data_IF_240399224715
#
_entry.id   IF_240399224715
#
_cell.length_a   1.000
_cell.length_b   1.000
_cell.length_c   1.000
_cell.angle_alpha   90.00
_cell.angle_beta   90.00
_cell.angle_gamma   90.00
#
_symmetry.space_group_name_H-M   'P 1'
#
loop_
_entity.id
_entity.type
_entity.pdbx_description
1 polymer ?
#
# COMPACT_ATOMS: atom_id res chain seq x y z
N UNK A 1 21.36 -6.28 18.49
CA UNK A 1 20.37 -7.13 18.61
C UNK A 1 18.69 -5.89 19.41
N UNK A 2 18.72 -5.30 18.46
CA UNK A 2 17.83 -4.20 18.23
C UNK A 2 16.35 -4.67 18.30
N UNK A 3 15.55 -5.20 19.69
CA UNK A 3 14.40 -4.85 19.79
C UNK A 3 13.56 -3.80 19.34
N UNK A 4 12.99 -3.11 18.73
CA UNK A 4 12.05 -1.92 18.94
C UNK A 4 11.27 -1.99 19.85
N UNK A 5 11.40 -1.10 20.22
CA UNK A 5 10.52 -1.10 22.23
C UNK A 5 8.92 -1.47 21.66
N UNK A 6 8.92 -2.75 22.61
CA UNK A 6 7.66 -3.05 22.34
C UNK A 6 6.57 -2.20 23.75
N UNK A 7 5.99 -1.78 23.20
CA UNK A 7 5.14 -0.58 24.32
C UNK A 7 4.39 -1.18 24.86
N UNK A 8 3.22 -2.23 25.34
CA UNK A 8 2.01 -2.56 25.51
C UNK A 8 0.95 -1.26 25.73
N UNK A 9 0.34 -1.61 24.82
CA UNK A 9 -1.06 -0.69 25.46
C UNK A 9 -2.27 -1.56 25.12
N UNK A 10 -3.63 -0.85 25.81
CA UNK A 10 -4.66 -2.18 25.69
C UNK A 10 -5.46 -1.12 24.64
N UNK A 11 -6.21 -2.04 23.88
CA UNK A 11 -7.16 -1.90 22.62
C UNK A 11 -8.59 -1.53 23.45
N UNK A 12 -9.08 -0.29 23.33
CA UNK A 12 -10.29 0.29 23.81
C UNK A 12 -10.26 0.64 22.58
N UNK A 13 -11.45 0.61 21.52
CA UNK A 13 -13.30 0.74 22.04
C UNK A 13 -13.85 1.33 21.69
N UNK A 14 -14.46 1.26 20.37
CA UNK A 14 -16.13 1.80 19.55
C UNK A 14 -16.02 3.43 19.16
N UNK A 15 -15.59 3.38 18.35
CA UNK A 15 -16.05 5.17 17.84
C UNK A 15 -17.10 4.97 17.25
N UNK A 16 -18.22 5.01 17.94
CA UNK A 16 -20.04 4.91 17.90
C UNK A 16 -20.24 6.15 16.32
N UNK A 17 -20.46 6.34 15.19
CA UNK A 17 -20.84 7.37 14.75
C UNK A 17 -22.75 7.22 14.28
N UNK A 18 -22.53 7.92 15.13
CA UNK A 18 -24.57 8.36 15.10
C UNK A 18 -25.31 9.09 13.89
N UNK A 19 -25.90 8.53 13.00
CA UNK A 19 -26.93 9.27 12.11
C UNK A 19 -27.96 8.57 11.82
N UNK A 20 -29.26 9.84 12.48
CA UNK A 20 -30.68 8.92 12.13
C UNK A 20 -31.61 10.23 11.09
N UNK A 21 -31.89 8.99 10.14
CA UNK A 21 -32.86 9.52 9.26
C UNK A 21 -33.63 8.26 8.93
N UNK A 22 -35.24 8.80 9.06
CA UNK A 22 -36.12 7.81 9.12
C UNK A 22 -36.19 8.45 7.47
N UNK A 23 -36.81 7.89 6.55
CA UNK A 23 -38.21 7.10 6.28
C UNK A 23 -38.37 6.02 5.46
N UNK A 24 -39.54 5.62 5.25
CA UNK A 24 -39.75 4.38 4.27
C UNK A 24 -40.25 4.60 2.35
N UNK A 25 -40.14 3.09 2.09
CA UNK A 25 -41.17 2.95 0.58
C UNK A 25 -40.41 1.96 -0.10
N UNK A 26 -40.97 1.17 -0.16
CA UNK A 26 -41.40 -0.08 -1.39
C UNK A 26 -40.47 -0.85 -2.19
N UNK A 27 -40.41 -2.07 -1.92
CA UNK A 27 -39.89 -3.09 -2.85
C UNK A 27 -39.89 -2.63 -4.51
N UNK A 28 -39.23 -3.51 -5.06
CA UNK A 28 -38.97 -3.81 -6.61
C UNK A 28 -37.83 -5.22 -6.46
N UNK A 29 -38.13 -6.43 -6.95
CA UNK A 29 -37.26 -7.38 -6.86
C UNK A 29 -37.12 -7.06 -8.31
N UNK A 30 -35.52 -7.35 -9.01
CA UNK A 30 -35.36 -7.79 -10.67
C UNK A 30 -33.72 -8.64 -9.85
N UNK A 31 -33.65 -9.41 -10.32
CA UNK A 31 -32.13 -10.61 -10.36
C UNK A 31 -32.08 -10.31 -11.60
N UNK A 32 -30.89 -9.57 -11.87
CA UNK A 32 -29.98 -9.52 -13.35
C UNK A 32 -28.89 -10.60 -12.63
N UNK A 33 -28.74 -11.58 -13.19
CA UNK A 33 -27.85 -12.47 -12.44
C UNK A 33 -26.67 -12.02 -13.98
N UNK A 34 -25.35 -11.48 -13.40
CA UNK A 34 -24.06 -11.14 -14.01
C UNK A 34 -23.05 -11.98 -13.23
N UNK A 35 -23.06 -12.84 -14.08
CA UNK A 35 -22.01 -14.15 -13.83
C UNK A 35 -20.38 -13.26 -13.48
N UNK A 36 -19.81 -13.82 -11.99
CA UNK A 36 -18.46 -12.54 -11.70
C UNK A 36 -17.80 -12.79 -12.13
N UNK A 37 -17.34 -13.84 -13.20
CA UNK A 37 -15.96 -14.52 -13.77
C UNK A 37 -15.31 -13.89 -15.07
N UNK A 38 -16.07 -13.16 -15.50
CA UNK A 38 -15.52 -12.57 -16.70
C UNK A 38 -15.11 -11.02 -16.30
N UNK A 39 -15.33 -10.06 -15.28
CA UNK A 39 -14.70 -8.83 -15.05
C UNK A 39 -13.15 -9.33 -14.50
N UNK A 40 -12.99 -10.13 -13.90
CA UNK A 40 -11.64 -10.48 -13.38
C UNK A 40 -10.45 -11.03 -14.47
N UNK A 41 -10.89 -11.09 -15.31
CA UNK A 41 -9.49 -12.18 -16.01
C UNK A 41 -9.00 -10.38 -17.23
N UNK A 42 -9.93 -9.97 -17.84
CA UNK A 42 -9.64 -8.71 -18.43
C UNK A 42 -8.57 -7.34 -17.56
N UNK A 43 -9.44 -7.38 -16.62
CA UNK A 43 -8.68 -6.48 -15.23
C UNK A 43 -6.94 -7.27 -15.06
N UNK A 44 -6.72 -8.16 -15.74
CA UNK A 44 -5.95 -8.97 -15.09
C UNK A 44 -4.76 -8.76 -16.01
N UNK A 45 -5.06 -9.28 -17.39
CA UNK A 45 -4.61 -8.86 -18.42
C UNK A 45 -3.71 -7.33 -18.52
N UNK A 46 -5.08 -6.54 -18.66
CA UNK A 46 -4.78 -4.57 -18.51
C UNK A 46 -3.69 -4.31 -17.54
N UNK A 47 -3.88 -5.00 -16.15
CA UNK A 47 -2.48 -5.15 -15.25
C UNK A 47 -1.37 -5.16 -15.48
N UNK A 48 -1.11 -6.70 -16.50
CA UNK A 48 -0.01 -7.18 -16.94
C UNK A 48 0.70 -6.26 -18.57
N UNK A 49 -0.22 -5.61 -18.79
CA UNK A 49 0.18 -4.49 -20.14
C UNK A 49 0.87 -3.55 -19.62
N UNK A 50 -0.03 -2.89 -18.32
CA UNK A 50 0.47 -1.50 -17.95
C UNK A 50 1.75 -1.76 -17.57
N UNK A 51 2.23 -3.06 -16.38
CA UNK A 51 3.24 -3.12 -15.59
C UNK A 51 4.32 -3.37 -16.31
N UNK A 52 4.01 -3.62 -17.86
CA UNK A 52 5.20 -4.47 -18.76
C UNK A 52 5.82 -2.37 -19.41
N UNK A 53 4.71 -2.08 -19.73
CA UNK A 53 5.25 -0.86 -20.11
C UNK A 53 5.99 0.31 -18.90
N UNK A 54 5.17 -0.14 -17.93
CA UNK A 54 5.96 1.00 -16.64
C UNK A 54 7.39 0.16 -16.32
N UNK A 55 7.67 -0.45 -16.33
CA UNK A 55 8.65 -1.33 -16.05
C UNK A 55 10.24 -0.50 -16.27
N UNK A 56 10.03 0.34 -17.67
CA UNK A 56 11.10 0.70 -18.09
C UNK A 56 11.36 2.52 -17.92
N UNK A 57 10.26 3.21 -17.05
CA UNK A 57 10.45 4.49 -16.39
C UNK A 57 11.67 5.10 -15.84
N UNK A 58 12.10 6.18 -15.67
CA UNK A 58 13.29 6.61 -15.14
C UNK A 58 13.21 6.23 -13.64
N UNK A 59 14.55 5.93 -13.11
CA UNK A 59 14.96 5.83 -11.53
C UNK A 59 14.63 6.46 -11.10
N UNK A 60 14.57 8.03 -11.51
CA UNK A 60 14.89 9.07 -10.63
C UNK A 60 15.13 9.35 -9.39
N UNK A 61 13.90 8.70 -8.58
CA UNK A 61 13.63 8.39 -7.23
C UNK A 61 15.10 8.20 -6.64
N UNK A 62 15.24 6.88 -7.27
CA UNK A 62 16.25 5.58 -6.81
C UNK A 62 17.63 6.64 -6.57
N UNK A 63 18.04 7.59 -7.75
CA UNK A 63 19.33 8.33 -7.88
C UNK A 63 19.09 9.42 -6.76
N UNK A 64 17.89 10.10 -6.64
CA UNK A 64 18.20 11.14 -5.49
C UNK A 64 18.48 10.75 -3.97
N UNK A 65 17.60 9.52 -3.58
CA UNK A 65 17.78 8.61 -2.33
C UNK A 65 19.04 7.21 -1.98
N UNK A 66 19.59 7.42 -3.49
CA UNK A 66 20.87 6.87 -2.93
C UNK A 66 21.91 6.92 -2.18
N UNK A 67 21.89 7.90 -1.42
CA UNK A 67 22.60 8.00 -0.23
C UNK A 67 22.12 7.98 1.20
N UNK A 68 20.94 7.66 1.09
CA UNK A 68 20.03 7.44 2.45
C UNK A 68 20.27 5.96 3.10
N UNK A 69 21.09 5.36 4.24
CA UNK A 69 21.55 4.04 5.10
C UNK A 69 20.01 3.74 4.99
N UNK A 70 19.72 2.71 3.99
CA UNK A 70 18.43 1.61 4.49
C UNK A 70 18.98 1.09 5.80
N UNK A 71 17.50 0.46 6.24
CA UNK A 71 18.09 -0.19 7.37
C UNK A 71 17.45 -1.95 6.95
N UNK A 72 17.88 -3.20 6.62
CA UNK A 72 17.63 -4.14 6.68
C UNK A 72 16.06 -4.68 7.33
N UNK A 73 15.03 -4.69 6.13
CA UNK A 73 13.80 -4.98 6.18
C UNK A 73 13.49 -6.46 7.03
N UNK A 74 12.57 -6.06 8.28
CA UNK A 74 12.33 -7.52 8.84
C UNK A 74 10.47 -7.42 9.03
N UNK A 75 9.89 -8.17 8.51
CA UNK A 75 8.43 -8.69 7.86
C UNK A 75 8.08 -9.01 9.62
N UNK A 76 6.80 -8.07 9.58
CA UNK A 76 6.23 -8.18 10.85
C UNK A 76 4.45 -7.94 10.81
N UNK A 77 3.62 -8.22 11.29
CA UNK A 77 2.40 -7.70 11.62
C UNK A 77 2.34 -6.09 12.26
N UNK A 78 1.06 -5.68 11.75
CA UNK A 78 0.64 -4.85 12.46
C UNK A 78 0.09 -4.82 14.20
N UNK A 79 0.56 -4.19 14.78
CA UNK A 79 0.48 -4.81 16.60
C UNK A 79 -0.80 -3.55 16.99
N UNK A 80 -0.69 -2.35 16.85
CA UNK A 80 -1.34 -1.05 17.18
C UNK A 80 -1.76 0.21 16.66
N UNK A 81 -2.89 0.63 16.56
CA UNK A 81 -2.77 2.10 15.79
C UNK A 81 -2.19 2.84 16.90
N UNK A 82 -1.45 3.95 16.61
CA UNK A 82 -1.03 5.05 17.61
C UNK A 82 -2.30 5.72 17.97
N UNK A 83 -1.98 6.55 19.06
CA UNK A 83 -3.04 7.85 19.52
C UNK A 83 -2.41 9.09 18.92
N UNK A 84 -3.71 9.94 18.76
CA UNK A 84 -3.15 10.77 17.55
C UNK A 84 -2.36 11.77 17.48
N UNK A 85 -2.09 12.56 18.97
CA UNK A 85 -0.92 13.48 18.76
C UNK A 85 0.26 12.53 18.31
N UNK A 86 0.85 11.24 18.62
CA UNK A 86 2.03 10.81 18.07
C UNK A 86 1.52 10.47 16.49
N UNK A 87 0.56 10.29 16.27
CA UNK A 87 -0.09 10.64 14.61
C UNK A 87 0.28 11.35 13.84
N UNK A 88 -0.17 12.79 14.88
CA UNK A 88 0.07 14.40 14.18
C UNK A 88 1.81 14.49 13.71
N UNK A 89 2.56 14.09 14.67
CA UNK A 89 4.12 14.13 14.84
C UNK A 89 4.53 13.45 13.77
N UNK A 90 4.28 12.31 13.75
CA UNK A 90 4.56 11.09 12.91
C UNK A 90 4.22 12.03 11.09
N UNK A 91 3.44 12.25 11.19
CA UNK A 91 2.58 12.92 9.62
C UNK A 91 3.39 14.28 9.40
N UNK A 92 4.15 14.86 10.32
CA UNK A 92 4.81 15.92 10.33
C UNK A 92 6.00 15.83 10.17
N UNK A 93 6.46 14.71 10.28
CA UNK A 93 7.96 13.75 10.19
C UNK A 93 7.75 13.90 8.65
N UNK A 94 6.60 13.08 8.46
CA UNK A 94 6.70 12.51 6.39
C UNK A 94 6.68 13.62 6.09
N UNK A 95 5.64 14.66 6.48
CA UNK A 95 5.65 15.30 5.71
C UNK A 95 7.31 16.50 4.87
N UNK A 96 8.13 16.70 6.26
CA UNK A 96 9.20 16.85 6.07
C UNK A 96 10.32 16.65 5.29
N UNK A 97 10.35 14.91 5.45
CA UNK A 97 10.83 14.47 4.76
C UNK A 97 10.96 13.98 3.20
N UNK A 98 9.10 14.54 2.63
CA UNK A 98 9.09 14.29 1.46
C UNK A 98 9.27 15.71 0.98
N UNK A 99 9.26 16.61 1.41
CA UNK A 99 9.84 18.04 0.63
C UNK A 99 11.53 18.13 0.94
N UNK A 100 12.08 17.23 1.70
CA UNK A 100 13.63 17.42 1.88
C UNK A 100 13.70 16.88 0.52
N UNK A 101 13.21 15.62 0.60
CA UNK A 101 13.50 14.61 -1.38
C UNK A 101 13.26 15.13 -2.26
N UNK A 102 11.98 15.67 -1.66
CA UNK A 102 11.30 16.45 -3.44
C UNK A 102 11.03 15.47 -4.23
N UNK A 103 9.49 15.02 -3.44
CA UNK A 103 9.08 13.25 -3.31
C UNK A 103 7.48 14.10 -3.57
N UNK A 104 6.29 13.52 -4.06
CA UNK A 104 5.02 14.03 -3.88
C UNK A 104 4.39 12.39 -3.82
N UNK A 105 3.54 13.19 -2.86
CA UNK A 105 2.30 11.41 -2.78
C UNK A 105 0.73 11.38 -3.83
N UNK A 106 1.05 10.55 -4.08
CA UNK A 106 -0.31 10.51 -4.50
C UNK A 106 -1.26 9.84 -3.59
N UNK A 107 -2.17 10.48 -3.62
CA UNK A 107 -3.08 10.18 -1.88
C UNK A 107 -4.14 9.19 -2.56
N UNK A 108 -4.01 8.24 -1.95
CA UNK A 108 -5.39 6.94 -1.86
C UNK A 108 -6.26 6.99 -0.96
N UNK A 109 -7.26 6.03 -1.10
CA UNK A 109 -8.47 6.58 0.01
C UNK A 109 -7.49 5.86 1.46
N UNK A 110 -8.33 6.55 2.68
CA UNK A 110 -7.95 6.04 3.85
C UNK A 110 -8.28 5.13 4.70
N UNK A 111 -8.74 3.60 3.96
CA UNK A 111 -9.57 2.67 4.09
C UNK A 111 -8.39 1.54 4.00
N UNK A 112 -8.91 0.58 4.69
CA UNK A 112 -7.68 -0.60 4.86
C UNK A 112 -7.46 -1.11 3.45
N UNK A 113 -7.59 -0.65 2.37
CA UNK A 113 -7.05 -0.71 0.96
C UNK A 113 -5.89 -0.07 0.55
N UNK A 114 -5.01 0.48 1.24
CA UNK A 114 -3.99 2.07 1.55
C UNK A 114 -3.13 1.31 0.85
N UNK A 115 -2.59 0.26 1.33
CA UNK A 115 -1.14 -0.31 1.23
C UNK A 115 -1.56 -1.07 -0.27
N UNK A 116 -2.42 -2.09 -0.70
CA UNK A 116 -2.86 -2.58 -1.92
C UNK A 116 -3.08 -1.50 -3.15
N UNK A 117 -3.65 -0.18 -2.50
CA UNK A 117 -3.75 0.91 -3.56
C UNK A 117 -3.14 1.48 -4.23
N UNK A 118 -2.09 1.66 -2.88
CA UNK A 118 -0.22 2.69 -3.09
C UNK A 118 0.02 1.80 -4.01
N UNK A 119 0.39 0.03 -3.59
CA UNK A 119 0.90 -0.99 -4.68
C UNK A 119 0.40 -0.62 -5.95
N UNK A 120 -0.53 -1.05 -5.58
CA UNK A 120 -1.23 -0.82 -7.84
C UNK A 120 -1.28 0.47 -8.39
N UNK A 121 -1.20 1.35 -7.81
CA UNK A 121 -0.91 2.90 -8.14
C UNK A 121 0.94 2.38 -8.65
N UNK A 122 1.63 2.20 -7.81
CA UNK A 122 3.26 2.23 -8.68
C UNK A 122 3.06 1.27 -9.41
N UNK A 123 2.54 -0.11 -9.75
CA UNK A 123 2.34 -1.43 -10.90
C UNK A 123 1.41 -0.88 -11.56
N UNK A 124 0.91 -0.17 -11.93
CA UNK A 124 -0.28 -0.07 -13.05
C UNK A 124 -0.97 1.63 -12.94
N UNK A 125 0.24 2.21 -12.57
CA UNK A 125 -0.33 4.15 -12.44
C UNK A 125 -2.07 3.97 -11.93
N UNK A 126 -2.42 2.89 -11.64
CA UNK A 126 -4.05 3.09 -11.30
C UNK A 126 -4.21 2.43 -9.87
N UNK A 127 -4.61 3.13 -8.85
CA UNK A 127 -5.29 2.22 -7.67
C UNK A 127 -6.21 1.36 -7.72
N UNK A 128 -6.71 1.72 -8.99
CA UNK A 128 -8.17 0.89 -8.92
C UNK A 128 -7.72 -0.92 -8.99
N UNK A 129 -6.71 -1.72 -9.43
CA UNK A 129 -6.46 -2.42 -9.48
C UNK A 129 -6.28 -3.23 -7.89
N UNK A 130 -6.20 -2.53 -7.28
CA UNK A 130 -5.61 -2.83 -5.82
C UNK A 130 -6.50 -4.35 -5.19
N UNK A 131 -7.84 -4.27 -5.39
CA UNK A 131 -8.14 -6.06 -5.45
C UNK A 131 -7.61 -7.23 -6.10
N UNK A 132 -6.91 -6.96 -7.65
CA UNK A 132 -5.96 -7.56 -8.37
C UNK A 132 -4.66 -7.95 -7.37
N UNK A 133 -4.05 -6.92 -7.30
CA UNK A 133 -3.06 -6.97 -5.99
C UNK A 133 -2.67 -7.57 -5.14
N UNK A 134 -4.14 -7.37 -4.14
CA UNK A 134 -4.49 -8.44 -2.69
C UNK A 134 -4.73 -9.37 -3.45
N UNK A 135 -5.13 -10.35 -4.31
CA UNK A 135 -5.41 -11.51 -4.73
C UNK A 135 -4.23 -12.22 -5.00
N UNK A 136 -3.45 -11.29 -5.68
CA UNK A 136 -1.32 -12.47 -6.10
C UNK A 136 -1.43 -11.97 -4.60
N UNK A 137 -0.70 -11.54 -3.90
CA UNK A 137 -0.33 -11.03 -2.37
C UNK A 137 -0.81 -12.56 -1.84
N UNK A 138 -1.83 -12.81 -1.78
CA UNK A 138 -2.28 -13.49 -1.13
C UNK A 138 -2.28 -15.10 -1.29
N UNK A 139 -2.52 -14.95 -2.73
CA UNK A 139 -1.76 -16.18 -3.30
C UNK A 139 -0.46 -16.33 -2.53
N UNK A 140 0.62 -15.36 -3.18
CA UNK A 140 1.96 -15.42 -2.44
C UNK A 140 2.34 -15.92 -1.17
N UNK A 141 1.36 -15.37 -0.30
CA UNK A 141 1.19 -16.29 1.02
C UNK A 141 1.22 -17.62 1.35
N UNK A 142 0.07 -18.10 0.37
CA UNK A 142 -0.59 -18.88 0.38
C UNK A 142 0.36 -20.03 0.11
N UNK A 143 1.06 -20.48 -1.15
CA UNK A 143 1.57 -21.16 -2.21
C UNK A 143 3.36 -20.87 -1.43
N UNK A 144 3.81 -19.88 -0.64
CA UNK A 144 4.91 -19.83 -0.03
C UNK A 144 4.94 -19.63 1.24
N UNK A 145 3.83 -20.60 2.21
CA UNK A 145 3.71 -20.41 3.40
C UNK A 145 5.02 -20.36 4.23
N UNK A 146 6.10 -21.24 3.93
CA UNK A 146 7.44 -21.46 4.83
C UNK A 146 8.10 -19.91 5.07
N UNK A 147 8.44 -19.45 4.09
CA UNK A 147 8.82 -17.71 4.18
C UNK A 147 8.18 -16.98 4.90
N UNK A 148 6.90 -17.11 5.15
CA UNK A 148 6.27 -16.20 6.17
C UNK A 148 5.88 -16.50 7.20
N UNK A 149 5.16 -17.77 7.52
CA UNK A 149 4.96 -18.38 8.48
C UNK A 149 5.50 -18.02 9.80
N UNK A 150 6.84 -18.14 9.97
CA UNK A 150 7.65 -17.18 10.99
C UNK A 150 7.52 -16.02 11.75
N UNK A 151 6.80 -15.14 11.24
CA UNK A 151 6.56 -13.76 11.42
C UNK A 151 5.30 -13.32 11.40
N UNK A 152 4.46 -14.43 11.52
CA UNK A 152 2.78 -14.63 11.76
C UNK A 152 2.30 -15.03 13.44
N UNK A 153 2.36 -14.30 14.09
CA UNK A 153 2.43 -15.03 15.82
C UNK A 153 0.51 -15.32 16.32
N UNK A 154 0.03 -15.78 14.94
CA UNK A 154 -1.22 -16.65 14.74
C UNK A 154 -1.17 -17.72 14.22
N UNK A 155 -2.28 -18.26 13.89
CA UNK A 155 -2.32 -19.71 13.13
C UNK A 155 -2.76 -18.88 11.65
N UNK A 156 -1.36 -19.63 10.32
CA UNK A 156 -1.22 -18.96 9.76
C UNK A 156 -3.01 -18.52 8.49
N UNK A 157 -3.16 -20.22 8.67
CA UNK A 157 -4.51 -19.83 7.63
C UNK A 157 -5.48 -19.28 8.09
N UNK A 158 -5.74 -18.92 9.66
CA UNK A 158 -6.39 -17.64 9.67
C UNK A 158 -6.07 -16.57 9.53
N UNK A 159 -4.64 -16.30 9.36
CA UNK A 159 -3.95 -14.58 8.78
C UNK A 159 -3.94 -14.43 7.41
N UNK A 160 -3.71 -15.65 6.86
CA UNK A 160 -4.17 -15.55 5.30
C UNK A 160 -5.83 -15.32 4.53
N UNK A 161 -6.72 -16.29 5.42
CA UNK A 161 -7.97 -15.66 5.52
C UNK A 161 -8.44 -14.35 5.79
N UNK A 162 -7.80 -13.88 6.88
CA UNK A 162 -8.40 -12.51 7.24
C UNK A 162 -8.09 -11.01 6.05
N UNK A 163 -6.50 -11.63 5.49
CA UNK A 163 -5.78 -10.68 4.45
C UNK A 163 -6.19 -10.77 2.94
N UNK A 164 -7.18 -11.76 3.21
CA UNK A 164 -8.03 -12.66 1.14
C UNK A 164 -9.51 -11.09 2.21
N UNK A 165 -9.63 -10.56 2.81
CA UNK A 165 -10.75 -9.49 3.02
C UNK A 165 -10.72 -8.37 2.51
N UNK A 166 -11.40 -7.70 2.13
CA UNK A 166 -11.21 -6.64 1.22
C UNK A 166 -11.01 -5.45 2.42
N UNK A 167 -10.43 -4.68 2.63
CA UNK A 167 -10.39 -3.73 3.55
C UNK A 167 -9.84 -3.93 4.79
N UNK A 168 -9.07 -5.23 5.03
CA UNK A 168 -8.50 -5.89 5.69
C UNK A 168 -6.64 -5.10 5.59
N UNK A 169 -6.50 -4.69 6.69
CA UNK A 169 -5.21 -3.83 6.71
C UNK A 169 -4.19 -4.62 6.33
N UNK A 170 -3.41 -3.93 5.41
CA UNK A 170 -1.50 -5.04 5.10
C UNK A 170 -0.72 -4.37 5.95
N UNK A 171 0.17 -5.10 5.89
CA UNK A 171 1.36 -5.29 6.97
C UNK A 171 2.69 -5.51 6.30
N UNK A 172 3.60 -5.51 7.05
CA UNK A 172 4.94 -5.53 6.73
C UNK A 172 5.51 -7.05 6.01
N UNK A 173 4.45 -8.06 6.42
CA UNK A 173 4.45 -9.30 5.93
C UNK A 173 3.74 -9.46 4.10
N UNK A 174 2.39 -9.11 4.01
CA UNK A 174 1.99 -8.32 2.83
C UNK A 174 3.51 -7.60 1.67
N UNK A 175 4.28 -6.46 2.12
CA UNK A 175 4.94 -6.09 1.34
C UNK A 175 6.03 -6.97 0.99
N UNK A 176 6.37 -7.60 2.09
CA UNK A 176 7.95 -8.89 1.48
C UNK A 176 7.05 -9.78 0.65
N UNK A 177 5.91 -9.93 0.89
CA UNK A 177 5.31 -11.21 -0.24
C UNK A 177 4.64 -10.66 -1.55
N UNK A 178 4.53 -8.55 -1.61
CA UNK A 178 3.84 -8.31 -2.72
C UNK A 178 5.47 -8.39 -3.73
N UNK A 179 6.96 -7.92 -2.94
CA UNK A 179 7.92 -7.85 -3.42
C UNK A 179 8.07 -9.09 -4.22
N UNK A 180 7.94 -10.13 -3.40
CA UNK A 180 8.25 -11.25 -4.10
C UNK A 180 7.32 -12.29 -5.13
N UNK A 181 6.10 -11.87 -5.27
CA UNK A 181 5.26 -11.58 -6.20
C UNK A 181 5.24 -10.72 -7.25
N UNK A 182 6.19 -9.64 -7.46
CA UNK A 182 6.11 -8.86 -8.74
C UNK A 182 7.45 -8.83 -9.33
N UNK A 183 8.46 -9.45 -8.04
CA UNK A 183 9.50 -9.25 -8.29
C UNK A 183 10.04 -7.94 -8.26
N UNK A 184 9.76 -6.71 -8.02
CA UNK A 184 10.05 -6.03 -7.38
C UNK A 184 10.85 -5.05 -5.70
N UNK A 185 11.61 -4.54 -6.02
CA UNK A 185 11.90 -3.66 -5.06
C UNK A 185 11.48 -2.82 -3.91
N UNK A 186 10.95 -2.81 -3.18
CA UNK A 186 9.25 -1.61 -2.36
C UNK A 186 10.70 -1.04 -1.78
N UNK A 187 10.39 0.40 -1.85
CA UNK A 187 11.62 1.82 -0.71
C UNK A 187 10.52 2.33 0.00
N UNK A 188 10.16 2.17 0.89
CA UNK A 188 9.38 3.26 1.75
C UNK A 188 10.25 4.21 2.19
N UNK A 189 9.35 5.56 2.29
CA UNK A 189 9.77 6.71 3.52
C UNK A 189 8.81 6.40 4.02
N UNK A 190 9.30 6.66 5.68
CA UNK A 190 8.75 5.89 6.67
C UNK A 190 8.28 7.18 7.42
N UNK A 191 7.47 7.26 7.98
CA UNK A 191 7.32 8.47 8.98
C UNK A 191 8.28 7.90 10.98
N UNK A 192 8.82 7.08 10.93
CA UNK A 192 9.59 6.44 12.03
C UNK A 192 10.69 7.68 12.49
N UNK A 193 11.15 7.52 14.09
CA UNK A 193 12.07 8.83 14.16
C UNK A 193 13.30 8.12 13.72
N UNK A 194 13.72 7.45 14.35
CA UNK A 194 14.96 6.62 13.83
C UNK A 194 15.07 5.71 12.43
N UNK A 195 14.08 5.79 11.86
CA UNK A 195 13.91 4.89 10.66
C UNK A 195 13.43 5.89 9.53
N UNK A 196 14.54 6.63 8.46
CA UNK A 196 13.99 7.50 7.41
C UNK A 196 13.55 6.32 6.27
N UNK A 197 14.23 5.51 6.34
CA UNK A 197 13.87 4.86 4.96
C UNK A 197 14.11 2.94 5.40
N UNK A 198 13.27 2.10 4.28
CA UNK A 198 13.25 0.93 4.88
C UNK A 198 13.33 0.33 3.19
N UNK A 199 13.96 -0.56 2.76
CA UNK A 199 13.82 -1.41 1.84
C UNK A 199 13.79 -2.90 1.86
N UNK A 200 12.80 -3.04 0.77
CA UNK A 200 11.67 -4.63 0.82
C UNK A 200 12.71 -4.96 -0.06
N UNK A 201 13.21 -6.06 -0.33
CA UNK A 201 13.80 -6.70 -1.45
C UNK A 201 13.40 -8.20 -1.89
N UNK A 202 13.08 -8.69 -3.14
CA UNK A 202 12.04 -9.74 -3.02
C UNK A 202 13.71 -10.77 -2.81
N UNK A 203 13.06 -12.19 -2.10
CA UNK A 203 14.39 -13.14 -1.42
C UNK A 203 14.54 -13.85 -2.47
N UNK A 204 13.95 -14.37 -3.52
CA UNK A 204 14.11 -15.36 -4.12
C UNK A 204 15.14 -14.50 -5.70
N UNK A 205 14.79 -13.68 -6.38
CA UNK A 205 15.26 -12.84 -7.31
C UNK A 205 16.05 -11.42 -7.15
N UNK A 206 16.43 -11.12 -8.27
CA UNK A 206 17.01 -9.92 -8.23
C UNK A 206 15.78 -9.37 -8.87
N UNK A 207 15.99 -7.96 -8.16
CA UNK A 207 14.17 -7.02 -8.48
C UNK A 207 14.15 -6.53 -9.82
N UNK A 208 13.21 -6.18 -10.66
CA UNK A 208 13.29 -6.28 -12.02
C UNK A 208 12.31 -4.54 -11.99
N UNK A 209 12.02 -4.03 -11.05
CA UNK A 209 11.56 -2.55 -10.83
C UNK A 209 12.08 -2.27 -9.40
N UNK A 210 11.43 -1.05 -9.21
CA UNK A 210 11.29 -0.25 -8.23
C UNK A 210 10.14 0.39 -7.62
N UNK A 211 9.36 0.04 -6.39
CA UNK A 211 7.91 0.63 -6.01
C UNK A 211 8.39 1.51 -4.81
N UNK A 212 8.05 2.48 -4.84
CA UNK A 212 7.94 3.96 -4.33
C UNK A 212 7.15 4.33 -3.01
N UNK A 213 6.54 4.36 -2.21
CA UNK A 213 5.57 4.43 -0.93
C UNK A 213 6.21 5.26 -0.17
N UNK A 214 4.97 6.56 0.58
CA UNK A 214 5.21 6.73 1.67
C UNK A 214 4.79 5.77 2.98
N UNK A 215 5.01 5.71 4.27
CA UNK A 215 4.34 5.15 5.75
C UNK A 215 4.08 5.79 6.46
N UNK A 216 3.20 6.29 7.13
CA UNK A 216 2.90 7.15 8.15
C UNK A 216 2.48 6.10 8.93
N UNK A 217 3.68 5.96 9.59
CA UNK A 217 3.60 4.89 10.78
C UNK A 217 2.21 3.88 11.37
N UNK A 218 1.87 2.93 10.66
CA UNK A 218 0.65 2.40 11.63
C UNK A 218 -0.58 3.12 11.41
N UNK A 219 -0.40 3.82 10.57
CA UNK A 219 -1.79 4.78 9.94
C UNK A 219 -2.32 4.61 8.22
N UNK A 220 -1.56 4.43 7.70
CA UNK A 220 -1.50 5.21 6.01
C UNK A 220 0.02 5.09 5.22
N UNK A 221 -0.88 4.14 3.92
CA UNK A 221 0.13 3.98 2.86
C UNK A 221 -0.28 5.02 1.62
N UNK A 222 0.95 5.51 1.17
CA UNK A 222 0.58 6.70 -0.11
C UNK A 222 1.54 5.67 -0.89
N UNK A 223 1.55 6.16 -2.53
CA UNK A 223 2.23 6.26 -3.57
C UNK A 223 3.12 7.20 -3.65
N UNK A 224 4.21 7.10 -4.02
CA UNK A 224 5.43 8.62 -4.44
C UNK A 224 6.29 8.37 -5.31
N UNK A 225 6.02 9.66 -6.21
CA UNK A 225 6.42 10.09 -6.96
C UNK A 225 7.50 11.01 -6.82
N UNK A 226 8.63 11.53 -8.23
CA UNK A 226 9.29 12.44 -8.24
C UNK A 226 7.94 13.55 -8.40
N UNK A 227 8.71 15.02 -7.51
CA UNK A 227 7.39 16.10 -7.49
C UNK A 227 7.66 16.43 -9.32
N UNK A 228 8.86 16.47 -9.90
CA UNK A 228 8.60 17.16 -11.01
C UNK A 228 8.36 16.24 -11.87
N UNK A 229 7.75 15.04 -11.60
CA UNK A 229 7.46 14.02 -12.56
C UNK A 229 5.94 14.00 -12.39
N UNK A 230 5.64 14.28 -10.92
CA UNK A 230 4.32 14.06 -10.46
C UNK A 230 3.89 15.84 -11.61
N UNK A 231 4.22 16.71 -10.74
CA UNK A 231 4.21 18.23 -11.47
C UNK A 231 3.53 17.62 -13.47
N UNK A 232 4.50 17.30 -13.92
CA UNK A 232 4.27 16.81 -15.39
C UNK A 232 2.91 15.87 -15.58
N UNK A 233 2.60 15.01 -15.04
CA UNK A 233 1.29 14.07 -15.29
C UNK A 233 0.23 14.64 -14.75
N UNK A 234 0.13 15.31 -13.59
CA UNK A 234 -1.28 15.98 -12.98
C UNK A 234 -1.08 17.65 -12.94
N UNK A 235 -1.11 18.01 -14.48
CA UNK A 235 -1.14 19.52 -15.06
C UNK A 235 -2.79 19.69 -14.98
N UNK A 236 -3.24 20.26 -14.50
CA UNK A 236 -5.08 20.20 -14.77
C UNK A 236 -5.12 20.44 -16.85
N UNK A 237 -5.73 20.26 -17.15
CA UNK A 237 -5.67 20.38 -18.67
C UNK A 237 -6.55 21.64 -18.95
N UNK A 238 -5.50 22.47 -19.24
CA UNK A 238 -6.27 24.30 -19.64
C UNK A 238 -7.95 24.18 -20.16
N UNK A 239 -9.09 24.14 -19.66
CA UNK A 239 -9.85 24.07 -20.53
C UNK A 239 -10.12 25.72 -21.36
N UNK A 240 -9.81 25.28 -22.43
CA UNK A 240 -10.06 26.04 -23.58
C UNK A 240 -11.62 26.08 -23.42
N UNK A 241 -12.13 27.10 -23.03
CA UNK A 241 -13.39 27.82 -23.32
C UNK A 241 -13.26 28.29 -24.96
N UNK A 242 -14.09 27.49 -26.02
CA UNK A 242 -14.29 28.09 -27.05
C UNK A 242 -15.60 29.38 -26.92
N UNK A 243 -15.40 30.31 -26.84
CA UNK A 243 -15.92 31.47 -26.92
C UNK A 243 -16.69 30.76 -28.27
#
# INVERSE_FOLDING_TARGET
MLLYSSKHCRISGRMSAMNRFNDEGASSSSTSRSSPQVETDDDRMIAIVLSEEYANLDNAIAKRLSSLSSIPHVPRINTCIPNYNDASFDHERLFQRLNMYGLQEVKVSGDGNCQFRALSDQLFRSPEYHKNVRKEVVHQLKDFRTLYEGYVPMKYKKYCKKMAKSGEWGDHVTLQAAADKFVAKICLLTSFRDTCFVEIVPQSQAPQRELWLSFWSEVHYNSLYDAQEYAARYKPRKKHWLF
#
